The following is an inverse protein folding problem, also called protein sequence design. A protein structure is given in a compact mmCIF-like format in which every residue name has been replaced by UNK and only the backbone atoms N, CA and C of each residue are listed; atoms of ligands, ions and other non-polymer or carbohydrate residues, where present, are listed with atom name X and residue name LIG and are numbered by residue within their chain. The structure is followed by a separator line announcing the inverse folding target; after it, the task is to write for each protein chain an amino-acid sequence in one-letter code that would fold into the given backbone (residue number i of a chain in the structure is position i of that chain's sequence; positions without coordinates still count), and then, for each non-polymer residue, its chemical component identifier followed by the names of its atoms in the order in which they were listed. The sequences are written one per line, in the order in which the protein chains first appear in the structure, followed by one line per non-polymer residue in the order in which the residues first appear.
data_IF_266357102821
#
_entry.id   IF_266357102821
#
_cell.length_a   1.000
_cell.length_b   1.000
_cell.length_c   1.000
_cell.angle_alpha   90.00
_cell.angle_beta   90.00
_cell.angle_gamma   90.00
#
_symmetry.space_group_name_H-M   'P 1'
#
loop_
_entity.id
_entity.type
_entity.pdbx_description
1 polymer ?
#
# COMPACT_ATOMS: atom_id res chain seq x y z
N UNK A 1 13.17 3.07 8.36
CA UNK A 1 12.04 3.92 9.46
C UNK A 1 11.60 4.44 8.96
N UNK A 2 10.08 4.64 9.59
CA UNK A 2 9.49 6.03 8.81
C UNK A 2 8.64 5.65 7.64
N UNK A 3 8.57 4.47 7.25
CA UNK A 3 7.85 3.66 6.09
C UNK A 3 6.24 2.94 6.40
N UNK A 4 5.40 3.49 6.37
CA UNK A 4 4.33 2.43 6.57
C UNK A 4 3.71 2.23 5.23
N UNK A 5 2.54 1.47 5.46
CA UNK A 5 1.91 0.71 3.93
C UNK A 5 0.43 1.11 4.37
N UNK A 6 0.20 2.00 3.24
CA UNK A 6 -1.55 2.03 3.35
C UNK A 6 -2.16 1.14 2.14
N UNK A 7 -3.21 0.38 3.38
CA UNK A 7 -3.82 -0.80 2.02
C UNK A 7 -5.55 -0.58 2.33
N UNK A 8 -5.61 0.01 1.06
CA UNK A 8 -7.05 0.24 0.28
C UNK A 8 -7.79 -1.17 0.28
N UNK A 9 -8.92 -1.08 0.66
CA UNK A 9 -10.05 -2.38 0.58
C UNK A 9 -10.49 -2.06 -0.64
N UNK A 10 -10.87 -3.07 -1.64
CA UNK A 10 -12.17 -1.75 -2.78
C UNK A 10 -13.25 -3.06 -2.34
N UNK A 11 -14.35 -2.37 -2.47
CA UNK A 11 -15.54 -3.51 -2.68
C UNK A 11 -15.87 -4.33 -4.14
N UNK A 12 -15.12 -3.92 -4.78
CA UNK A 12 -15.38 -4.88 -5.92
C UNK A 12 -13.66 -5.25 -6.84
N UNK A 13 -13.81 -6.96 -6.98
CA UNK A 13 -12.52 -7.17 -7.71
C UNK A 13 -12.10 -6.35 -9.02
N UNK A 14 -10.71 -6.09 -9.03
CA UNK A 14 -9.94 -5.30 -10.08
C UNK A 14 -9.41 -6.67 -10.57
N UNK A 15 -9.18 -6.78 -11.71
CA UNK A 15 -8.25 -7.26 -12.71
C UNK A 15 -6.73 -7.06 -12.54
N UNK A 16 -6.88 -5.63 -12.90
CA UNK A 16 -5.54 -4.80 -13.07
C UNK A 16 -5.77 -3.37 -11.96
N UNK A 17 -4.38 -2.95 -11.76
CA UNK A 17 -4.52 -1.12 -11.68
C UNK A 17 -4.07 -0.19 -12.53
N UNK A 18 -5.77 0.46 -12.68
CA UNK A 18 -5.62 1.74 -13.46
C UNK A 18 -4.16 2.34 -13.84
N UNK A 19 -4.10 2.37 -15.31
CA UNK A 19 -3.05 3.21 -15.43
C UNK A 19 -2.46 4.57 -14.97
N UNK A 20 -3.62 5.46 -14.53
CA UNK A 20 -3.46 6.48 -14.48
C UNK A 20 -3.09 6.37 -12.95
N UNK A 21 -2.78 5.48 -12.42
CA UNK A 21 -2.48 5.38 -10.90
C UNK A 21 -1.36 4.77 -10.69
N UNK A 22 -0.34 4.70 -12.08
CA UNK A 22 1.00 4.35 -12.21
C UNK A 22 1.97 4.85 -11.32
N UNK A 23 1.59 6.03 -11.27
CA UNK A 23 2.87 6.99 -10.88
C UNK A 23 2.76 6.42 -8.69
N UNK A 24 1.64 6.05 -8.65
CA UNK A 24 2.09 5.80 -7.27
C UNK A 24 2.51 4.61 -6.73
N UNK A 25 2.90 3.59 -7.74
CA UNK A 25 3.89 2.52 -7.37
C UNK A 25 3.14 1.13 -6.53
N UNK A 26 1.58 1.70 -6.60
CA UNK A 26 0.84 0.45 -5.64
C UNK A 26 0.94 -0.99 -6.17
N UNK A 27 0.69 -1.89 -5.06
CA UNK A 27 0.65 -3.13 -5.78
C UNK A 27 -1.15 -4.11 -4.82
N UNK A 28 -0.96 -4.81 -5.84
CA UNK A 28 -2.36 -5.50 -5.80
C UNK A 28 -2.26 -6.65 -5.35
N UNK A 29 -3.18 -6.52 -4.09
CA UNK A 29 -3.19 -8.20 -3.32
C UNK A 29 -3.57 -8.96 -3.94
N UNK A 30 -3.52 -10.35 -3.55
CA UNK A 30 -3.65 -11.62 -4.24
C UNK A 30 -5.26 -11.68 -4.18
N UNK A 31 -5.93 -11.10 -3.28
CA UNK A 31 -7.45 -11.43 -3.31
C UNK A 31 -8.38 -10.29 -4.43
N UNK A 32 -7.30 -9.91 -5.45
CA UNK A 32 -7.73 -8.70 -6.05
C UNK A 32 -8.46 -7.37 -5.67
N UNK A 33 -8.62 -7.54 -4.61
CA UNK A 33 -9.53 -6.44 -3.80
C UNK A 33 -9.02 -5.74 -3.00
N UNK A 34 -7.83 -5.71 -3.24
CA UNK A 34 -6.77 -4.74 -2.24
C UNK A 34 -5.63 -4.07 -2.71
N UNK A 35 -5.83 -2.72 -2.54
CA UNK A 35 -3.81 -1.69 -3.22
C UNK A 35 -3.54 -1.48 -2.27
N UNK A 36 -2.07 -1.40 -1.91
CA UNK A 36 -0.88 -1.07 -1.04
C UNK A 36 -0.25 0.03 -1.66
N UNK A 37 0.09 0.72 -0.57
CA UNK A 37 0.78 1.94 -1.12
C UNK A 37 2.02 2.68 0.35
N UNK A 38 3.04 2.19 0.04
CA UNK A 38 3.80 2.66 0.59
C UNK A 38 4.24 4.04 0.57
N UNK A 39 4.62 4.74 2.30
CA UNK A 39 4.65 5.98 1.67
C UNK A 39 5.71 6.24 3.27
N UNK A 40 6.33 7.62 3.22
CA UNK A 40 7.26 7.89 4.13
C UNK A 40 6.47 8.72 5.40
N UNK A 41 6.32 8.07 6.49
CA UNK A 41 5.80 9.12 7.56
C UNK A 41 6.21 10.42 7.91
N UNK A 42 7.49 10.46 7.77
CA UNK A 42 8.36 11.75 7.86
C UNK A 42 7.80 12.76 6.70
N UNK A 43 7.52 12.68 5.32
CA UNK A 43 7.06 13.57 4.44
C UNK A 43 6.21 14.29 4.55
N UNK A 44 6.62 15.98 4.22
CA UNK A 44 5.57 16.97 4.53
C UNK A 44 4.07 16.28 3.58
N UNK A 45 4.28 15.48 2.30
CA UNK A 45 2.91 15.56 2.36
C UNK A 45 3.02 13.95 1.52
N UNK A 46 2.19 12.96 2.20
CA UNK A 46 2.52 11.49 1.92
C UNK A 46 1.69 11.16 1.24
N UNK A 47 1.20 12.31 0.24
CA UNK A 47 0.54 11.61 -0.68
C UNK A 47 -1.06 11.02 -0.82
N UNK A 48 -1.11 10.34 -0.02
CA UNK A 48 -2.50 9.59 0.85
C UNK A 48 -3.70 10.72 -0.32
N UNK A 49 -4.30 11.63 -0.40
CA UNK A 49 -5.28 12.66 -0.14
C UNK A 49 -5.39 12.42 -1.51
N UNK A 50 -4.01 12.53 -2.46
CA UNK A 50 -4.49 12.65 -3.88
C UNK A 50 -4.37 11.09 -4.43
N UNK A 51 -3.80 10.14 -3.82
CA UNK A 51 -3.98 8.80 -4.04
C UNK A 51 -5.72 8.78 -3.44
N UNK A 52 -6.02 8.70 -2.70
CA UNK A 52 -7.55 8.43 -2.64
C UNK A 52 -8.86 9.20 -3.66
N UNK A 53 -8.31 10.41 -3.91
CA UNK A 53 -8.93 11.27 -5.11
C UNK A 53 -8.55 10.29 -6.56
N UNK A 54 -7.47 10.19 -6.24
CA UNK A 54 -7.28 9.49 -8.29
C UNK A 54 -8.13 8.07 -7.89
N UNK A 55 -8.25 7.40 -6.97
CA UNK A 55 -8.85 6.25 -7.19
C UNK A 55 -10.27 6.48 -7.25
N UNK A 56 -10.54 7.31 -6.58
CA UNK A 56 -12.28 7.55 -7.15
C UNK A 56 -12.34 8.03 -8.20
N UNK A 57 -11.64 9.02 -9.11
CA UNK A 57 -11.55 9.57 -10.13
C UNK A 57 -11.45 8.29 -11.35
N UNK A 58 -10.80 7.26 -10.80
CA UNK A 58 -10.55 5.72 -11.92
C UNK A 58 -12.19 4.84 -11.02
N UNK A 59 -13.20 5.30 -10.97
CA UNK A 59 -14.21 4.41 -10.52
C UNK A 59 -14.05 3.51 -9.77
N UNK A 60 -12.85 3.14 -8.67
CA UNK A 60 -12.84 2.31 -7.92
C UNK A 60 -13.55 2.75 -6.50
N UNK A 61 -14.50 1.67 -5.83
CA UNK A 61 -15.52 1.90 -5.01
C UNK A 61 -14.65 1.44 -3.54
N UNK A 62 -14.17 2.50 -2.42
CA UNK A 62 -13.54 1.82 -1.52
C UNK A 62 -14.33 1.12 -0.42
N UNK A 63 -13.73 0.12 0.04
CA UNK A 63 -14.80 -0.43 1.33
C UNK A 63 -13.70 -0.21 2.44
N UNK A 64 -12.85 -0.20 2.72
CA UNK A 64 -11.74 0.02 4.17
C UNK A 64 -10.63 0.51 4.03
N UNK A 65 -10.09 1.21 5.44
CA UNK A 65 -8.55 1.58 4.72
C UNK A 65 -7.99 1.10 6.09
N UNK A 66 -6.51 1.04 6.10
CA UNK A 66 -6.06 0.17 6.75
C UNK A 66 -4.54 0.71 6.39
N UNK A 67 -3.82 1.10 7.75
CA UNK A 67 -1.85 1.50 7.76
C UNK A 67 -1.85 0.52 9.04
N UNK A 68 -0.44 0.36 7.77
CA UNK A 68 0.80 -0.90 9.07
C UNK A 68 2.20 -0.24 8.88
N UNK A 69 3.05 -0.98 9.46
CA UNK A 69 4.23 -0.99 8.95
C UNK A 69 4.40 -1.42 7.66
N UNK A 70 5.65 -0.91 7.48
CA UNK A 70 6.25 -1.74 5.97
C UNK A 70 6.78 -3.12 5.75
N UNK A 71 6.36 -3.71 4.76
CA UNK A 71 6.81 -5.27 4.91
C UNK A 71 7.87 -5.17 4.49
N UNK A 72 8.45 -4.15 3.86
CA UNK A 72 9.72 -4.56 4.06
C UNK A 72 10.94 -4.63 4.87
N UNK A 73 10.13 -3.56 6.04
CA UNK A 73 11.03 -3.68 7.33
C UNK A 73 10.43 -4.92 8.41
N UNK A 74 9.38 -5.29 8.14
CA UNK A 74 9.50 -6.79 8.76
C UNK A 74 10.09 -7.76 8.19
N UNK A 75 10.59 -7.99 6.91
CA UNK A 75 11.79 -8.69 6.24
C UNK A 75 12.68 -8.92 6.75
N UNK A 76 13.11 -7.44 6.69
CA UNK A 76 14.92 -7.08 7.19
C UNK A 76 14.79 -7.76 9.06
N UNK A 77 13.95 -7.23 9.41
CA UNK A 77 13.49 -7.79 10.87
C UNK A 77 14.00 -9.77 11.56
N UNK A 78 13.22 -10.09 10.60
CA UNK A 78 13.29 -11.31 10.30
C UNK A 78 14.63 -11.92 9.83
N UNK A 79 15.05 -11.68 8.86
CA UNK A 79 16.01 -12.12 8.34
C UNK A 79 17.34 -11.69 9.32
N UNK A 80 17.46 -10.58 10.26
CA UNK A 80 18.47 -10.41 10.93
C UNK A 80 18.04 -11.46 12.34
N UNK A 81 16.63 -11.79 12.65
CA UNK A 81 16.51 -12.90 13.94
C UNK A 81 17.16 -14.31 13.45
N UNK A 82 16.62 -14.35 12.06
CA UNK A 82 17.17 -16.04 11.58
C UNK A 82 19.22 -16.17 11.41
N UNK A 83 19.24 -14.76 11.32
CA UNK A 83 20.83 -15.23 11.71
C UNK A 83 21.52 -15.23 12.92
N UNK A 84 20.75 -14.53 13.94
CA UNK A 84 21.23 -14.63 15.27
C UNK A 84 20.64 -15.99 15.98
N UNK A 85 19.65 -16.99 15.29
CA UNK A 85 19.61 -17.92 15.85
C UNK A 85 20.14 -19.23 15.29
N UNK A 86 21.02 -18.75 14.34
CA UNK A 86 22.08 -19.99 14.36
C UNK A 86 23.32 -19.78 14.97
#
# INVERSE_FOLDING_TARGET
MGHKTLTVELQDKISAIPSSLDKYNLSLGTNMMSLKYTYNVQAKQTGITNLLQDLKDAGLKLKDLKTEQSNLEKIFVSLVRDKNEN
#
